data_IF_878186512055
#
_entry.id   IF_878186512055
#
_cell.length_a   1.000
_cell.length_b   1.000
_cell.length_c   1.000
_cell.angle_alpha   90.00
_cell.angle_beta   90.00
_cell.angle_gamma   90.00
#
_symmetry.space_group_name_H-M   'P 1'
#
loop_
_entity.id
_entity.type
_entity.pdbx_description
1 polymer ?
#
# COMPACT_ATOMS: atom_id res chain seq x y z
N UNK A 1 -15.45 -1.34 11.66
CA UNK A 1 -15.07 -1.35 10.35
C UNK A 1 -13.65 -0.69 10.41
N UNK A 2 -12.51 -1.72 10.56
CA UNK A 2 -11.05 -1.30 10.15
C UNK A 2 -11.16 -1.03 8.92
N UNK A 3 -10.64 -0.18 8.57
CA UNK A 3 -10.21 0.47 7.34
C UNK A 3 -8.49 1.12 6.92
N UNK A 4 -7.58 -0.01 6.96
CA UNK A 4 -6.46 0.04 6.80
C UNK A 4 -5.78 1.25 6.05
N UNK A 5 -6.45 1.75 4.98
CA UNK A 5 -5.87 3.31 4.01
C UNK A 5 -6.20 4.04 4.69
N UNK A 6 -6.81 4.35 5.54
CA UNK A 6 -7.03 5.45 6.35
C UNK A 6 -5.40 5.73 7.37
N UNK A 7 -5.08 4.80 7.51
CA UNK A 7 -3.52 5.18 8.40
C UNK A 7 -2.14 5.87 7.68
N UNK A 8 -2.67 5.53 6.14
CA UNK A 8 -1.51 5.94 5.64
C UNK A 8 -1.17 7.85 5.75
N UNK A 9 -1.58 8.19 7.01
CA UNK A 9 -1.07 9.60 7.07
C UNK A 9 0.91 9.67 7.25
N UNK A 10 0.97 10.48 7.23
CA UNK A 10 2.75 10.48 7.25
C UNK A 10 3.01 10.51 8.63
N UNK A 11 2.19 10.40 9.84
CA UNK A 11 2.27 11.41 10.74
C UNK A 11 2.30 10.26 11.83
N UNK A 12 1.83 9.29 11.79
CA UNK A 12 1.97 7.50 12.37
C UNK A 12 2.69 6.42 11.80
N UNK A 13 3.86 6.65 11.31
CA UNK A 13 4.76 5.82 10.52
C UNK A 13 5.46 4.47 11.60
N UNK A 14 5.56 5.11 12.68
CA UNK A 14 6.20 4.13 13.54
C UNK A 14 4.83 2.88 14.34
N UNK A 15 3.60 3.42 14.51
CA UNK A 15 2.49 2.84 14.55
C UNK A 15 1.95 1.66 13.30
N UNK A 16 2.50 2.51 12.37
CA UNK A 16 2.31 1.46 10.73
C UNK A 16 3.14 0.29 10.59
N UNK A 17 4.71 0.23 10.90
CA UNK A 17 5.79 -0.39 11.26
C UNK A 17 5.70 -1.27 12.29
N UNK A 18 4.88 -0.57 13.36
CA UNK A 18 4.89 -1.88 14.57
C UNK A 18 3.22 -2.92 13.99
N UNK A 19 2.31 -2.30 13.26
CA UNK A 19 1.29 -3.13 13.32
C UNK A 19 1.68 -4.03 12.05
N UNK A 20 3.08 -3.97 11.01
CA UNK A 20 3.40 -4.69 9.86
C UNK A 20 3.86 -5.63 10.74
N UNK A 21 4.97 -5.52 11.69
CA UNK A 21 5.80 -6.56 12.55
C UNK A 21 4.70 -7.49 13.39
N UNK A 22 3.70 -6.69 13.83
CA UNK A 22 2.93 -7.79 14.45
C UNK A 22 1.71 -8.63 13.90
N UNK A 23 1.73 -8.57 12.65
CA UNK A 23 1.23 -8.96 11.33
C UNK A 23 2.10 -9.89 11.25
N UNK A 24 3.54 -9.76 10.45
CA UNK A 24 4.32 -10.71 10.06
C UNK A 24 4.50 -11.76 11.10
N UNK A 25 4.68 -11.27 12.44
CA UNK A 25 5.02 -12.56 13.75
C UNK A 25 3.36 -13.13 13.45
N UNK A 26 2.38 -13.01 13.80
CA UNK A 26 1.04 -13.37 13.88
C UNK A 26 1.36 -14.50 12.52
N UNK A 27 1.36 -14.06 11.66
CA UNK A 27 1.91 -15.27 10.30
C UNK A 27 2.62 -16.32 10.30
N UNK A 28 3.75 -15.33 10.92
CA UNK A 28 5.01 -16.77 10.95
C UNK A 28 4.64 -17.65 11.91
N UNK A 29 3.53 -17.32 12.78
CA UNK A 29 3.64 -18.14 14.07
C UNK A 29 2.09 -18.70 13.72
N UNK A 30 1.60 -18.61 12.89
CA UNK A 30 0.01 -19.41 12.70
C UNK A 30 0.21 -20.66 12.32
N UNK A 31 1.38 -21.40 11.79
CA UNK A 31 1.67 -22.64 10.85
C UNK A 31 0.79 -22.67 10.12
N UNK A 32 0.56 -22.12 9.55
CA UNK A 32 -0.12 -21.71 7.90
C UNK A 32 1.43 -22.10 6.82
N UNK A 33 2.75 -21.78 6.91
CA UNK A 33 3.40 -22.07 6.06
C UNK A 33 3.69 -23.97 6.28
N UNK A 34 3.83 -24.22 7.42
CA UNK A 34 3.91 -26.17 8.00
C UNK A 34 2.36 -26.89 7.22
N UNK A 35 1.29 -26.16 7.06
CA UNK A 35 -0.05 -26.35 6.68
C UNK A 35 -0.26 -26.30 4.87
N UNK A 36 0.61 -25.57 4.32
CA UNK A 36 0.65 -25.60 3.22
C UNK A 36 1.90 -26.37 2.37
N UNK A 37 2.57 -26.43 3.49
CA UNK A 37 4.16 -27.40 3.29
C UNK A 37 3.18 -28.85 3.00
N UNK A 38 2.92 -29.33 3.92
CA UNK A 38 1.98 -30.84 3.90
C UNK A 38 0.84 -30.99 2.69
N UNK A 39 0.34 -29.94 2.40
CA UNK A 39 -0.70 -29.68 1.33
C UNK A 39 -0.28 -30.21 0.39
N UNK A 40 1.02 -29.29 -0.06
CA UNK A 40 2.20 -29.45 -1.46
C UNK A 40 2.63 -31.21 -1.21
N UNK A 41 2.66 -31.38 -0.41
CA UNK A 41 3.70 -32.77 -0.40
C UNK A 41 2.30 -33.81 -0.83
N UNK A 42 1.10 -33.93 -0.01
CA UNK A 42 0.33 -35.31 0.37
C UNK A 42 -1.32 -34.65 -0.52
N UNK A 43 -1.24 -33.91 -1.10
CA UNK A 43 -2.68 -33.25 -1.99
C UNK A 43 -2.82 -33.77 -3.29
N UNK A 44 -4.09 -33.54 -4.10
CA UNK A 44 -4.16 -33.74 -5.47
C UNK A 44 -3.05 -32.49 -6.70
N UNK A 45 -2.90 -32.75 -7.38
CA UNK A 45 -1.74 -31.95 -8.38
C UNK A 45 -2.36 -30.67 -8.41
N UNK A 46 -3.72 -30.34 -8.54
CA UNK A 46 -4.15 -28.96 -9.08
C UNK A 46 -3.80 -28.03 -7.56
N UNK A 47 -4.28 -28.75 -6.18
CA UNK A 47 -3.92 -28.14 -5.22
C UNK A 47 -2.96 -28.06 -4.41
N UNK A 48 -1.88 -28.49 -4.76
CA UNK A 48 -0.40 -29.02 -4.47
C UNK A 48 0.22 -27.54 -5.54
N UNK A 49 -0.04 -27.30 -6.45
CA UNK A 49 0.19 -26.06 -7.21
C UNK A 49 0.05 -24.71 -6.84
N UNK A 50 -1.61 -24.61 -6.22
CA UNK A 50 -2.32 -23.88 -5.79
C UNK A 50 -0.92 -23.50 -4.67
N UNK A 51 -0.97 -24.10 -3.27
CA UNK A 51 -0.32 -24.52 -2.11
C UNK A 51 1.06 -23.83 -2.50
N UNK A 52 2.07 -24.44 -3.66
CA UNK A 52 3.32 -24.40 -3.80
C UNK A 52 3.32 -22.66 -4.01
N UNK A 53 2.54 -22.09 -4.87
CA UNK A 53 2.03 -20.63 -5.50
C UNK A 53 2.11 -19.56 -4.26
N UNK A 54 1.30 -20.05 -2.99
CA UNK A 54 1.61 -19.73 -2.32
C UNK A 54 2.40 -19.50 -1.38
N UNK A 55 3.16 -20.42 -0.89
CA UNK A 55 4.30 -20.73 -0.12
C UNK A 55 5.71 -19.76 -0.80
N UNK A 56 5.45 -19.90 -2.48
CA UNK A 56 6.70 -18.66 -3.07
C UNK A 56 6.26 -17.33 -2.71
N UNK A 57 4.96 -17.25 -2.33
CA UNK A 57 4.28 -15.47 -2.48
C UNK A 57 4.76 -15.16 -1.09
N UNK A 58 4.83 -16.14 -0.22
CA UNK A 58 4.62 -16.01 1.41
C UNK A 58 6.46 -15.50 1.54
N UNK A 59 7.39 -16.12 0.66
CA UNK A 59 8.76 -16.26 1.23
C UNK A 59 9.43 -14.99 0.15
N UNK A 60 8.34 -14.47 -0.62
CA UNK A 60 8.51 -13.57 -1.78
C UNK A 60 8.41 -12.00 -0.57
N UNK A 61 7.29 -12.00 0.34
CA UNK A 61 6.72 -10.94 0.86
C UNK A 61 7.86 -10.88 2.51
N UNK A 62 8.16 -11.77 2.63
CA UNK A 62 9.40 -11.78 3.62
C UNK A 62 10.35 -11.48 3.32
N UNK A 63 11.18 -11.16 1.89
CA UNK A 63 11.94 -11.10 1.29
C UNK A 63 12.02 -9.03 1.01
N UNK A 64 10.50 -9.12 1.29
CA UNK A 64 10.19 -7.17 0.59
C UNK A 64 11.02 -6.90 1.87
N UNK A 65 12.37 -5.68 1.22
CA UNK A 65 12.22 -4.50 2.48
C UNK A 65 11.29 -3.42 2.06
N UNK A 66 10.51 -3.27 3.47
CA UNK A 66 9.56 -2.54 3.59
C UNK A 66 10.16 -1.33 3.74
N UNK A 67 10.82 -1.04 4.24
CA UNK A 67 11.69 0.23 4.35
C UNK A 67 12.16 1.14 3.09
N UNK A 68 12.61 0.03 2.53
CA UNK A 68 13.23 0.27 1.03
C UNK A 68 12.04 0.46 0.00
N UNK A 69 11.26 0.01 0.18
CA UNK A 69 9.68 0.33 -0.58
C UNK A 69 9.43 1.47 -0.03
N UNK A 70 9.10 1.64 1.21
CA UNK A 70 8.39 2.92 1.32
C UNK A 70 9.33 3.84 1.17
N UNK A 71 10.62 4.08 1.50
CA UNK A 71 11.44 5.27 1.18
C UNK A 71 11.32 5.23 -0.69
N UNK A 72 11.69 4.50 -1.40
CA UNK A 72 11.08 4.64 -2.69
C UNK A 72 10.09 4.97 -3.35
N UNK A 73 9.15 4.97 -2.30
CA UNK A 73 7.45 5.33 -2.57
C UNK A 73 7.49 6.96 -2.27
N UNK A 74 8.05 6.87 -1.17
CA UNK A 74 7.40 8.06 -0.16
C UNK A 74 8.90 9.43 0.07
N UNK A 75 10.25 8.80 -0.20
CA UNK A 75 11.33 9.70 0.32
C UNK A 75 11.82 10.34 -1.23
N UNK A 76 11.92 9.36 -2.30
CA UNK A 76 12.41 10.07 -3.64
C UNK A 76 11.26 11.10 -4.48
N UNK A 77 11.66 12.51 -3.95
CA UNK A 77 10.76 13.57 -4.56
C UNK A 77 10.04 13.12 -5.23
N UNK A 78 8.95 12.80 -5.38
CA UNK A 78 7.96 12.60 -6.48
C UNK A 78 6.55 13.67 -6.33
N UNK A 79 6.48 14.31 -7.63
CA UNK A 79 4.87 15.25 -7.00
C UNK A 79 4.07 14.51 -6.77
N UNK A 80 3.28 14.02 -5.43
CA UNK A 80 2.94 13.66 -4.60
C UNK A 80 1.56 14.89 -4.66
N UNK A 81 0.11 13.89 -5.37
CA UNK A 81 -0.89 14.90 -5.52
C UNK A 81 -1.46 14.82 -4.12
N UNK A 82 -1.46 16.28 -3.75
CA UNK A 82 -2.31 16.34 -2.40
C UNK A 82 -3.15 15.45 -1.68
N UNK A 83 -4.67 15.48 -2.73
CA UNK A 83 -5.96 14.99 -2.76
C UNK A 83 -5.48 13.30 -2.40
N UNK A 84 -4.99 12.76 -3.13
CA UNK A 84 -4.72 11.33 -3.59
C UNK A 84 -3.60 10.56 -2.44
N UNK A 85 -2.47 11.38 -2.03
CA UNK A 85 -1.59 10.88 -2.01
C UNK A 85 -0.68 10.07 -2.89
N UNK A 86 -1.12 9.65 -3.92
CA UNK A 86 -0.33 9.25 -4.89
C UNK A 86 0.68 10.14 -5.58
N UNK A 87 1.70 9.23 -6.01
CA UNK A 87 2.82 9.98 -6.99
C UNK A 87 2.33 10.23 -8.03
N UNK A 88 2.58 11.32 -8.75
CA UNK A 88 1.89 11.47 -10.06
C UNK A 88 2.85 10.76 -11.17
N UNK A 89 4.23 9.81 -11.39
CA UNK A 89 4.24 8.44 -11.97
C UNK A 89 3.18 7.49 -12.03
N UNK A 90 2.81 7.16 -10.68
CA UNK A 90 1.61 5.77 -10.98
C UNK A 90 0.49 6.03 -11.47
N UNK A 91 0.00 7.37 -12.31
CA UNK A 91 -1.51 7.99 -12.36
C UNK A 91 -0.80 9.17 -14.06
N UNK A 92 0.17 8.32 -14.38
CA UNK A 92 1.01 9.66 -15.64
C UNK A 92 -0.31 9.70 -16.51
N UNK A 93 -1.61 8.80 -16.89
CA UNK A 93 -2.37 9.71 -18.13
C UNK A 93 -3.62 10.57 -17.25
N UNK A 94 -3.37 10.84 -15.84
CA UNK A 94 -4.30 11.62 -14.98
C UNK A 94 -3.48 13.23 -15.33
N UNK A 95 -4.02 14.38 -15.81
CA UNK A 95 -3.53 15.86 -15.93
C UNK A 95 -3.42 16.16 -14.67
N UNK A 96 -2.27 17.24 -13.90
CA UNK A 96 -1.90 17.33 -13.28
C UNK A 96 -1.86 18.56 -13.32
N UNK A 97 -2.78 19.53 -12.16
CA UNK A 97 -2.86 20.68 -12.14
C UNK A 97 -2.18 21.42 -10.54
N UNK A 98 -1.72 22.81 -10.74
CA UNK A 98 -1.17 23.40 -9.78
C UNK A 98 -2.36 24.01 -8.40
N UNK A 99 -2.51 23.42 -7.68
CA UNK A 99 -3.57 24.45 -6.65
C UNK A 99 -3.08 24.84 -5.67
N UNK A 100 -2.57 26.45 -5.11
CA UNK A 100 -2.22 26.84 -4.01
C UNK A 100 -0.74 26.37 -4.24
N UNK A 101 0.43 26.14 -5.05
CA UNK A 101 1.50 25.98 -4.92
C UNK A 101 1.64 24.34 -4.80
N UNK A 102 1.01 23.92 -5.07
CA UNK A 102 0.80 22.49 -4.54
C UNK A 102 0.10 20.64 -5.84
N UNK A 103 0.27 20.12 -5.91
CA UNK A 103 0.13 19.46 -7.51
C UNK A 103 -0.82 18.24 -6.78
N UNK A 104 -2.07 18.39 -7.89
CA UNK A 104 -3.34 17.61 -7.43
C UNK A 104 -3.65 17.22 -9.05
N UNK A 105 -4.31 15.96 -9.38
CA UNK A 105 -4.92 15.68 -10.28
C UNK A 105 -6.00 16.56 -10.46
N UNK A 106 -6.15 16.85 -12.15
CA UNK A 106 -7.07 17.48 -12.33
C UNK A 106 -9.00 17.36 -12.04
N UNK A 107 -8.85 16.09 -12.26
CA UNK A 107 -10.46 15.35 -11.85
C UNK A 107 -10.53 15.61 -10.48
N UNK A 108 -9.88 15.58 -9.43
CA UNK A 108 -9.91 15.11 -8.00
C UNK A 108 -10.02 16.75 -7.99
N UNK A 109 -9.38 17.53 -8.27
CA UNK A 109 -9.37 18.84 -7.96
C UNK A 109 -10.72 19.38 -8.64
N UNK A 110 -11.39 19.73 -9.10
CA UNK A 110 -12.32 19.91 -9.93
C UNK A 110 -13.47 19.05 -9.13
N UNK A 111 -13.64 17.91 -8.62
CA UNK A 111 -14.80 17.58 -8.18
C UNK A 111 -14.46 18.27 -6.49
N UNK A 112 -13.36 18.42 -5.87
CA UNK A 112 -13.09 18.94 -4.68
C UNK A 112 -13.92 20.58 -4.42
N UNK A 113 -13.36 21.18 -5.54
CA UNK A 113 -13.59 22.39 -5.71
C UNK A 113 -15.46 22.98 -6.14
N UNK A 114 -16.05 22.04 -6.95
CA UNK A 114 -17.16 22.17 -7.21
C UNK A 114 -18.13 21.66 -6.12
N UNK A 115 -17.73 20.58 -5.82
CA UNK A 115 -18.54 20.04 -4.25
C UNK A 115 -18.41 20.46 -3.40
N UNK A 116 -17.68 20.60 -2.71
CA UNK A 116 -17.00 20.49 -1.44
C UNK A 116 -16.97 21.74 -1.26
N UNK A 117 -15.29 22.69 -1.52
CA UNK A 117 -14.84 23.86 -0.97
C UNK A 117 -14.19 24.41 -2.55
N UNK A 118 -13.77 25.72 -2.89
CA UNK A 118 -13.74 26.54 -3.72
C UNK A 118 -11.88 26.83 -2.87
N UNK A 119 -11.58 26.10 -1.85
CA UNK A 119 -10.17 26.33 -1.28
C UNK A 119 -9.86 24.75 -1.48
N UNK A 120 -8.35 24.56 -1.66
CA UNK A 120 -7.89 23.40 -1.86
C UNK A 120 -8.05 22.51 -0.18
N UNK A 121 -8.54 21.17 0.14
CA UNK A 121 -8.57 20.85 1.45
C UNK A 121 -7.08 20.92 2.34
N UNK A 122 -7.59 21.33 3.90
CA UNK A 122 -6.15 21.28 4.70
C UNK A 122 -5.88 20.25 5.40
N UNK A 123 -5.24 19.16 4.75
CA UNK A 123 -4.67 18.18 4.80
C UNK A 123 -3.30 18.28 5.92
N UNK A 124 -3.19 17.47 6.91
CA UNK A 124 -2.34 16.93 7.87
C UNK A 124 -0.77 16.98 6.87
#
# INVERSE_FOLDING_TARGET
LYKPWVLLSVSDQQQLYGLLEECVSLWSTSGLEEALREMSENVEPGLNNAAKALIASIKNIQSVDVLTVHDHIFIQRRSICKLSLLPQEMLSELKVVEWNNEPYFLILANLWANLISPNPPQLP
#
